data_IF_680922153406
#
_entry.id   IF_680922153406
#
_cell.length_a   1.000
_cell.length_b   1.000
_cell.length_c   1.000
_cell.angle_alpha   90.00
_cell.angle_beta   90.00
_cell.angle_gamma   90.00
#
_symmetry.space_group_name_H-M   'P 1'
#
loop_
_entity.id
_entity.type
_entity.pdbx_description
1 polymer ?
#
# COMPACT_ATOMS: atom_id res chain seq x y z
N UNK A 1 -17.47 -19.27 -3.87
CA UNK A 1 -16.29 -18.50 -3.56
C UNK A 1 -16.14 -17.91 -4.96
N UNK A 2 -15.89 -16.76 -5.41
CA UNK A 2 -15.06 -16.14 -6.51
C UNK A 2 -13.99 -16.61 -6.46
N UNK A 3 -13.59 -16.93 -7.86
CA UNK A 3 -12.10 -17.65 -8.04
C UNK A 3 -11.56 -16.20 -7.98
N UNK A 4 -10.04 -16.02 -7.26
CA UNK A 4 -8.79 -15.20 -7.07
C UNK A 4 -8.39 -15.21 -8.74
N UNK A 5 -8.02 -13.61 -9.02
CA UNK A 5 -8.06 -13.53 -10.37
C UNK A 5 -6.37 -13.55 -10.76
N UNK A 6 -5.51 -13.75 -11.48
CA UNK A 6 -4.01 -13.60 -11.61
C UNK A 6 -4.08 -12.83 -12.96
N UNK A 7 -3.12 -12.10 -13.05
CA UNK A 7 -2.64 -11.42 -14.68
C UNK A 7 -1.60 -11.90 -15.09
N UNK A 8 -1.73 -12.28 -16.03
CA UNK A 8 -0.71 -13.18 -16.92
C UNK A 8 0.16 -11.89 -17.92
N UNK A 9 1.37 -11.00 -17.83
CA UNK A 9 1.52 -10.23 -19.22
C UNK A 9 2.98 -10.89 -20.09
N UNK A 10 2.97 -11.61 -20.78
CA UNK A 10 4.14 -12.07 -21.62
C UNK A 10 3.65 -11.93 -23.15
N UNK A 11 4.80 -11.68 -24.39
CA UNK A 11 4.75 -11.45 -25.56
C UNK A 11 4.10 -12.99 -26.39
N UNK A 12 5.12 -14.07 -25.79
CA UNK A 12 4.96 -15.01 -26.00
C UNK A 12 3.47 -15.47 -25.73
N UNK A 13 2.20 -15.76 -27.18
CA UNK A 13 1.02 -16.71 -26.72
C UNK A 13 1.13 -18.82 -26.05
N UNK A 14 2.38 -19.19 -26.48
CA UNK A 14 2.66 -20.28 -25.74
C UNK A 14 3.30 -20.05 -24.34
N UNK A 15 4.40 -18.77 -23.79
CA UNK A 15 4.35 -19.00 -22.48
C UNK A 15 2.69 -18.60 -21.72
N UNK A 16 2.26 -17.55 -22.33
CA UNK A 16 1.12 -17.90 -21.73
C UNK A 16 -0.12 -19.05 -20.96
N UNK A 17 0.13 -19.48 -22.20
CA UNK A 17 -0.80 -20.46 -22.73
C UNK A 17 -0.18 -22.16 -21.64
N UNK A 18 1.30 -21.85 -21.64
CA UNK A 18 2.25 -22.45 -20.26
C UNK A 18 1.68 -22.30 -19.25
N UNK A 19 1.91 -20.70 -18.61
CA UNK A 19 1.45 -20.62 -17.19
C UNK A 19 0.27 -20.63 -16.82
N UNK A 20 -0.97 -20.26 -17.59
CA UNK A 20 -2.37 -20.32 -17.48
C UNK A 20 -2.77 -22.05 -17.30
N UNK A 21 -2.20 -22.77 -18.18
CA UNK A 21 -2.81 -24.26 -17.65
C UNK A 21 -2.30 -24.75 -16.28
N UNK A 22 -0.91 -24.06 -16.03
CA UNK A 22 -0.55 -24.25 -14.09
C UNK A 22 -1.30 -24.20 -13.74
N UNK A 23 -2.35 -22.87 -13.72
CA UNK A 23 -2.80 -22.08 -12.49
C UNK A 23 -4.10 -21.78 -12.66
N UNK A 24 -4.79 -22.05 -13.55
CA UNK A 24 -6.36 -22.36 -14.37
C UNK A 24 -6.92 -22.82 -13.24
N UNK A 25 -6.68 -24.30 -12.80
CA UNK A 25 -7.17 -24.90 -11.80
C UNK A 25 -7.46 -24.11 -10.10
N UNK A 26 -6.68 -23.31 -9.87
CA UNK A 26 -6.72 -22.35 -8.69
C UNK A 26 -7.20 -21.24 -8.75
N UNK A 27 -7.11 -20.20 -10.08
CA UNK A 27 -7.49 -19.03 -10.59
C UNK A 27 -8.42 -18.53 -12.11
N UNK A 28 -8.65 -17.69 -11.76
CA UNK A 28 -9.09 -17.04 -12.86
C UNK A 28 -8.09 -16.15 -13.65
N UNK A 29 -7.43 -16.73 -14.66
CA UNK A 29 -6.42 -16.08 -15.66
C UNK A 29 -6.51 -15.04 -16.95
N UNK A 30 -6.04 -14.09 -15.86
CA UNK A 30 -6.62 -12.57 -17.18
C UNK A 30 -4.91 -12.39 -18.31
N UNK A 31 -4.71 -12.58 -19.69
CA UNK A 31 -4.20 -12.70 -20.31
C UNK A 31 -3.46 -11.06 -20.70
N UNK A 32 -2.41 -10.63 -20.82
CA UNK A 32 -2.24 -9.60 -21.60
C UNK A 32 -0.83 -9.68 -22.71
N UNK A 33 -0.77 -9.54 -23.60
CA UNK A 33 -0.06 -9.83 -24.82
C UNK A 33 1.62 -8.54 -24.47
N UNK A 34 1.17 -7.60 -24.62
CA UNK A 34 2.26 -6.71 -23.99
C UNK A 34 2.13 -6.06 -22.52
N UNK A 35 2.63 -4.74 -22.27
CA UNK A 35 2.68 -4.08 -21.16
C UNK A 35 1.89 -2.78 -21.11
N UNK A 36 0.99 -2.75 -22.62
CA UNK A 36 -0.11 -1.49 -22.40
C UNK A 36 -1.60 -2.24 -21.90
N UNK A 37 -1.55 -3.52 -22.45
CA UNK A 37 -2.79 -4.51 -22.09
C UNK A 37 -2.50 -5.05 -20.69
N UNK A 38 -1.36 -5.04 -20.22
CA UNK A 38 -1.68 -5.53 -18.84
C UNK A 38 -1.67 -4.48 -17.42
N UNK A 39 -1.50 -2.62 -18.19
CA UNK A 39 -1.72 -1.72 -17.27
C UNK A 39 -3.15 -1.74 -17.79
N UNK A 40 -4.09 -1.63 -18.84
CA UNK A 40 -5.39 -1.40 -19.00
C UNK A 40 -6.21 -2.76 -18.53
N UNK A 41 -5.63 -4.01 -18.02
CA UNK A 41 -6.16 -4.50 -17.40
C UNK A 41 -6.04 -4.68 -15.90
N UNK A 42 -5.05 -4.08 -15.33
CA UNK A 42 -4.95 -3.39 -13.78
C UNK A 42 -5.92 -2.44 -13.47
N UNK A 43 -5.92 -1.75 -14.64
CA UNK A 43 -6.96 0.05 -14.25
C UNK A 43 -8.64 -0.33 -14.22
N UNK A 44 -8.79 -1.90 -14.50
CA UNK A 44 -10.04 -1.95 -14.54
C UNK A 44 -10.22 -3.00 -13.21
N UNK A 45 -9.31 -4.10 -12.78
CA UNK A 45 -9.44 -5.37 -11.86
C UNK A 45 -8.50 -5.32 -11.15
N UNK A 46 -7.76 -4.13 -11.09
CA UNK A 46 -6.06 -3.99 -9.37
C UNK A 46 -7.02 -4.88 -8.09
N UNK A 47 -7.84 -3.78 -7.87
CA UNK A 47 -8.71 -4.48 -6.59
C UNK A 47 -8.69 -6.14 -6.29
N UNK A 48 -9.17 -6.80 -7.79
CA UNK A 48 -9.18 -8.18 -7.77
C UNK A 48 -8.48 -8.94 -7.97
N UNK A 49 -7.09 -8.51 -8.59
CA UNK A 49 -6.09 -9.28 -9.07
C UNK A 49 -5.10 -9.51 -7.72
N UNK A 50 -4.77 -10.59 -7.43
CA UNK A 50 -3.82 -11.62 -6.39
C UNK A 50 -2.93 -11.50 -6.83
N UNK A 51 -2.51 -11.21 -8.41
CA UNK A 51 -0.95 -10.82 -8.65
C UNK A 51 -0.46 -10.93 -9.86
N UNK A 52 0.45 -10.81 -10.49
CA UNK A 52 0.58 -9.91 -11.58
C UNK A 52 1.86 -11.31 -12.06
N UNK A 53 2.26 -11.75 -12.90
CA UNK A 53 3.09 -12.67 -14.07
C UNK A 53 3.64 -11.80 -15.22
N UNK A 54 4.73 -10.74 -15.12
CA UNK A 54 5.08 -10.35 -15.88
C UNK A 54 6.96 -10.70 -16.80
N UNK A 55 6.32 -10.56 -18.05
CA UNK A 55 7.96 -10.60 -18.64
C UNK A 55 8.67 -9.14 -18.40
N UNK A 56 9.64 -9.56 -18.70
CA UNK A 56 10.55 -8.24 -19.02
C UNK A 56 10.42 -7.70 -20.23
N UNK A 57 10.82 -8.56 -21.08
CA UNK A 57 10.77 -8.24 -22.84
C UNK A 57 9.67 -8.44 -23.37
N UNK A 58 8.93 -7.47 -23.04
CA UNK A 58 7.80 -6.71 -24.21
C UNK A 58 7.51 -6.33 -25.31
N UNK A 59 7.02 -5.89 -26.53
CA UNK A 59 6.75 -4.97 -27.22
C UNK A 59 6.13 -3.72 -26.75
N UNK A 60 5.88 -2.56 -27.51
CA UNK A 60 4.99 -1.56 -26.82
C UNK A 60 5.81 -0.98 -25.38
N UNK A 61 5.62 -1.61 -24.83
CA UNK A 61 5.93 -1.19 -23.43
C UNK A 61 6.57 -2.95 -22.33
N UNK A 62 8.11 -2.48 -21.80
CA UNK A 62 8.25 -3.35 -21.30
C UNK A 62 8.03 -4.12 -19.56
N UNK A 63 8.21 -4.88 -19.18
CA UNK A 63 7.69 -5.09 -17.83
C UNK A 63 8.06 -4.04 -16.70
N UNK A 64 9.46 -3.80 -17.48
CA UNK A 64 10.18 -2.63 -15.96
C UNK A 64 9.19 -1.25 -15.84
N UNK A 65 8.61 -0.81 -17.40
CA UNK A 65 7.75 0.18 -17.79
C UNK A 65 6.28 0.03 -16.82
N UNK A 66 5.87 -1.23 -16.95
CA UNK A 66 4.76 -2.02 -16.21
C UNK A 66 4.74 -1.40 -14.57
N UNK A 67 6.04 -1.82 -14.19
CA UNK A 67 6.26 -1.11 -12.60
C UNK A 67 6.64 -0.01 -12.09
N UNK A 68 6.84 0.65 -13.38
CA UNK A 68 7.27 2.34 -13.07
C UNK A 68 5.54 2.62 -12.77
N UNK A 69 4.93 2.60 -14.11
CA UNK A 69 3.60 2.70 -14.27
C UNK A 69 2.67 2.22 -12.82
N UNK A 70 2.95 1.16 -12.17
CA UNK A 70 1.91 0.70 -10.92
C UNK A 70 2.51 1.01 -10.05
N UNK A 71 3.99 1.60 -9.79
CA UNK A 71 4.27 2.41 -8.66
C UNK A 71 3.75 3.87 -8.69
N UNK A 72 3.63 4.40 -9.63
CA UNK A 72 3.06 5.95 -9.95
C UNK A 72 1.66 6.12 -9.66
N UNK A 73 0.70 4.91 -9.54
CA UNK A 73 -0.65 4.30 -9.59
C UNK A 73 -1.05 4.17 -7.74
N UNK A 74 0.55 3.42 -7.40
CA UNK A 74 0.04 2.91 -6.04
C UNK A 74 -0.15 1.34 -6.14
N UNK A 75 -0.41 1.19 -7.44
CA UNK A 75 -1.15 -0.60 -7.57
C UNK A 75 0.35 -1.82 -6.96
N UNK A 76 1.31 -1.27 -6.61
CA UNK A 76 2.15 -2.28 -5.97
C UNK A 76 2.08 -2.18 -4.31
N UNK A 77 0.92 -1.86 -3.92
CA UNK A 77 0.82 -1.76 -2.69
C UNK A 77 0.01 -3.42 -2.37
N UNK A 78 -1.11 -3.02 -3.30
CA UNK A 78 -2.21 -4.28 -3.55
C UNK A 78 -2.11 -5.01 -3.96
N UNK A 79 -1.05 -5.29 -5.57
CA UNK A 79 -0.99 -6.50 -6.34
C UNK A 79 0.45 -6.59 -6.45
N UNK A 80 0.96 -7.86 -5.82
CA UNK A 80 2.56 -8.42 -5.65
C UNK A 80 2.81 -8.35 -7.19
N UNK A 81 3.74 -8.30 -7.57
CA UNK A 81 4.37 -8.64 -9.16
C UNK A 81 5.57 -9.54 -9.01
N UNK A 82 5.30 -10.58 -9.78
CA UNK A 82 6.21 -11.40 -10.45
C UNK A 82 6.76 -11.65 -11.04
N UNK A 83 8.46 -11.42 -11.52
CA UNK A 83 8.87 -11.05 -12.90
C UNK A 83 9.32 -12.65 -13.49
N UNK A 84 8.99 -12.41 -14.32
CA UNK A 84 9.33 -14.28 -15.43
C UNK A 84 10.39 -13.55 -16.47
N UNK A 85 11.50 -14.00 -16.61
CA UNK A 85 12.41 -14.11 -17.70
C UNK A 85 13.43 -14.61 -17.83
N UNK A 86 13.99 -14.84 -19.21
CA UNK A 86 15.22 -15.41 -19.88
C UNK A 86 16.70 -14.74 -18.94
N UNK A 87 16.44 -13.58 -18.91
CA UNK A 87 17.46 -12.94 -18.27
C UNK A 87 17.92 -13.40 -16.54
N UNK A 88 19.25 -13.14 -16.62
CA UNK A 88 19.87 -14.06 -15.00
C UNK A 88 20.79 -12.96 -14.43
N UNK A 89 21.02 -11.99 -15.29
CA UNK A 89 21.89 -10.83 -14.86
C UNK A 89 21.38 -10.72 -13.39
N UNK A 90 22.47 -10.57 -12.61
CA UNK A 90 22.38 -9.98 -10.95
C UNK A 90 21.68 -8.33 -11.59
N UNK A 91 22.40 -7.45 -11.93
CA UNK A 91 21.65 -6.09 -12.21
C UNK A 91 19.99 -6.09 -12.84
N UNK A 92 20.13 -7.12 -13.46
CA UNK A 92 18.33 -7.11 -13.96
C UNK A 92 17.82 -7.38 -12.90
N UNK A 93 17.81 -8.47 -12.00
CA UNK A 93 17.27 -8.87 -10.68
C UNK A 93 17.39 -7.68 -9.93
N UNK A 94 18.27 -7.26 -9.55
CA UNK A 94 18.22 -5.97 -8.58
C UNK A 94 17.44 -4.90 -9.22
N UNK A 95 17.39 -4.53 -10.53
CA UNK A 95 16.81 -3.60 -11.01
C UNK A 95 15.14 -3.57 -10.72
N UNK A 96 14.75 -5.13 -10.85
CA UNK A 96 13.35 -5.36 -10.34
C UNK A 96 12.70 -4.97 -8.95
N UNK A 97 13.82 -5.92 -8.34
CA UNK A 97 13.47 -5.52 -6.86
C UNK A 97 13.24 -3.81 -6.57
N UNK A 98 14.46 -3.27 -6.96
CA UNK A 98 14.09 -1.98 -6.76
C UNK A 98 13.59 -0.81 -7.23
N UNK A 99 12.94 -1.53 -8.42
CA UNK A 99 11.19 -0.89 -8.96
C UNK A 99 9.92 -1.85 -8.05
N UNK A 100 10.23 -2.68 -7.35
CA UNK A 100 8.87 -2.83 -6.33
C UNK A 100 8.54 -4.31 -6.47
N UNK A 101 9.16 -5.20 -7.70
CA UNK A 101 9.01 -6.22 -7.99
C UNK A 101 9.21 -7.34 -6.41
N UNK A 102 8.06 -8.66 -6.51
CA UNK A 102 7.65 -8.98 -5.03
C UNK A 102 8.23 -10.60 -5.29
N UNK A 103 8.84 -10.99 -6.82
CA UNK A 103 9.96 -12.07 -6.75
C UNK A 103 10.11 -11.87 -7.87
N UNK A 104 11.47 -13.03 -7.99
CA UNK A 104 11.81 -12.73 -9.67
C UNK A 104 11.92 -14.57 -9.81
N UNK A 105 11.61 -15.07 -11.19
CA UNK A 105 11.78 -16.50 -11.94
C UNK A 105 12.44 -16.16 -13.21
N UNK A 106 13.26 -17.02 -12.97
CA UNK A 106 14.33 -17.41 -14.24
C UNK A 106 13.59 -18.35 -15.20
N UNK A 107 13.58 -18.55 -16.21
CA UNK A 107 13.35 -19.61 -16.79
C UNK A 107 14.90 -20.55 -17.98
N UNK A 108 14.58 -21.80 -17.81
CA UNK A 108 13.50 -22.19 -17.72
C UNK A 108 13.10 -23.06 -16.16
N UNK A 109 11.83 -23.08 -15.77
CA UNK A 109 11.42 -23.07 -14.63
C UNK A 109 10.80 -24.20 -14.58
N UNK A 110 10.44 -25.02 -13.28
CA UNK A 110 9.86 -26.38 -13.07
C UNK A 110 8.36 -25.98 -12.79
N UNK A 111 7.61 -26.31 -13.48
CA UNK A 111 5.80 -26.06 -12.86
C UNK A 111 5.59 -26.20 -11.48
N UNK A 112 6.34 -27.15 -10.79
CA UNK A 112 6.06 -27.37 -9.25
C UNK A 112 6.78 -26.03 -8.65
N UNK A 113 7.83 -25.52 -8.68
CA UNK A 113 8.90 -24.57 -8.38
C UNK A 113 7.80 -23.19 -8.55
N UNK A 114 7.26 -22.59 -9.99
CA UNK A 114 6.54 -21.69 -9.98
C UNK A 114 5.18 -21.45 -9.32
N UNK A 115 4.35 -22.63 -9.37
CA UNK A 115 3.04 -22.77 -8.46
C UNK A 115 3.38 -22.34 -7.01
N UNK A 116 4.29 -23.10 -6.53
CA UNK A 116 5.05 -22.73 -5.01
C UNK A 116 5.26 -21.47 -4.91
N UNK A 117 6.17 -20.84 -5.65
CA UNK A 117 6.21 -19.76 -5.64
C UNK A 117 5.01 -18.41 -5.54
N UNK A 118 4.16 -19.04 -6.69
CA UNK A 118 3.32 -17.68 -6.76
C UNK A 118 2.25 -17.73 -5.35
N UNK A 119 2.14 -19.00 -4.75
CA UNK A 119 1.24 -19.24 -3.88
C UNK A 119 2.07 -18.48 -2.73
N UNK A 120 2.92 -18.66 -2.57
CA UNK A 120 3.53 -18.05 -1.20
C UNK A 120 3.60 -16.66 -1.35
N UNK A 121 3.65 -15.91 -2.99
CA UNK A 121 3.51 -14.48 -2.87
C UNK A 121 2.77 -13.89 -2.21
N UNK A 122 1.40 -14.57 -3.19
CA UNK A 122 0.24 -13.91 -2.76
C UNK A 122 0.34 -13.89 -1.39
N UNK A 123 0.49 -15.06 -0.48
CA UNK A 123 0.39 -15.56 0.96
C UNK A 123 0.82 -14.27 1.62
N UNK A 124 2.07 -14.08 1.43
CA UNK A 124 2.85 -12.90 1.99
C UNK A 124 2.50 -12.00 1.75
N UNK A 125 1.62 -11.37 0.49
CA UNK A 125 1.11 -10.03 0.31
C UNK A 125 -0.50 -10.23 1.36
N UNK A 126 -0.75 -10.83 1.34
CA UNK A 126 -2.22 -11.15 1.94
C UNK A 126 -2.00 -10.98 3.95
N UNK A 127 -1.06 -11.26 4.31
CA UNK A 127 -0.65 -11.35 5.56
C UNK A 127 -0.43 -9.67 5.99
N UNK A 128 0.46 -9.51 5.11
CA UNK A 128 1.52 -7.77 5.07
C UNK A 128 0.03 -7.23 4.82
N UNK A 129 -1.10 -7.00 4.27
CA UNK A 129 -2.07 -6.50 4.27
C UNK A 129 -3.01 -6.28 5.59
N UNK A 130 -2.77 -7.52 6.12
CA UNK A 130 -3.61 -7.89 7.35
C UNK A 130 -3.18 -7.65 8.63
N UNK A 131 -1.68 -7.36 8.90
CA UNK A 131 -0.84 -6.96 9.63
C UNK A 131 -1.19 -5.34 9.65
N UNK A 132 -0.98 -4.96 8.44
CA UNK A 132 -1.13 -3.49 8.50
C UNK A 132 -2.61 -2.71 8.66
N UNK A 133 -3.69 -3.47 8.72
CA UNK A 133 -5.07 -2.97 8.90
C UNK A 133 -5.38 -3.04 10.70
N UNK A 134 -4.14 -3.99 11.26
CA UNK A 134 -4.58 -4.66 12.81
C UNK A 134 -3.58 -3.47 13.18
N UNK A 135 -2.25 -2.81 12.40
CA UNK A 135 -1.87 -2.03 13.13
C UNK A 135 -2.40 -0.52 12.80
N UNK A 136 -3.43 0.04 11.94
CA UNK A 136 -3.73 1.19 11.27
C UNK A 136 -4.97 1.16 12.72
N UNK A 137 -5.82 -0.07 13.08
CA UNK A 137 -6.87 -0.43 13.67
C UNK A 137 -6.61 0.18 15.46
N UNK A 138 -5.35 -0.57 15.51
CA UNK A 138 -4.47 0.11 16.77
C UNK A 138 -4.54 1.58 17.23
N UNK A 139 -3.98 2.03 15.76
CA UNK A 139 -3.57 3.65 15.83
C UNK A 139 -4.69 3.96 16.78
N UNK A 140 -5.77 3.65 15.86
CA UNK A 140 -6.68 4.70 15.80
C UNK A 140 -7.82 4.35 16.74
N UNK A 141 -7.75 3.37 17.28
CA UNK A 141 -8.14 3.15 18.83
C UNK A 141 -6.94 3.54 20.44
N UNK A 142 -6.35 4.01 20.13
CA UNK A 142 -5.05 4.74 20.59
C UNK A 142 -5.44 6.31 20.46
N UNK A 143 -5.09 6.93 19.63
CA UNK A 143 -5.72 8.41 19.13
C UNK A 143 -7.35 8.24 19.85
N UNK A 144 -8.11 7.54 19.82
CA UNK A 144 -9.38 7.75 20.24
C UNK A 144 -9.33 7.27 22.10
N UNK A 145 -8.77 6.85 22.58
CA UNK A 145 -8.63 6.47 23.95
C UNK A 145 -7.81 7.91 24.26
N UNK A 146 -6.76 8.40 24.02
CA UNK A 146 -6.18 9.52 24.56
C UNK A 146 -7.25 11.04 24.41
N UNK A 147 -7.74 10.86 23.74
CA UNK A 147 -8.89 12.18 23.37
C UNK A 147 -9.52 11.95 24.14
N UNK A 148 -10.35 10.82 24.64
CA UNK A 148 -11.36 10.50 26.03
C UNK A 148 -10.61 11.02 27.36
N UNK A 149 -9.64 10.73 27.15
CA UNK A 149 -8.81 10.81 28.24
C UNK A 149 -8.48 12.41 28.64
N UNK A 150 -7.96 13.09 27.59
CA UNK A 150 -8.31 14.26 27.28
C UNK A 150 -9.18 15.17 27.78
N UNK A 151 -10.51 14.40 26.99
CA UNK A 151 -12.05 14.82 27.25
C UNK A 151 -12.53 14.97 29.11
N UNK A 152 -12.17 13.46 29.41
CA UNK A 152 -12.53 13.37 30.83
C UNK A 152 -11.47 14.62 32.07
N UNK A 153 -10.07 14.85 32.01
CA UNK A 153 -9.35 15.17 32.70
C UNK A 153 -9.65 16.84 32.11
N UNK A 154 -10.18 17.04 31.26
CA UNK A 154 -10.99 18.41 31.24
C UNK A 154 -12.09 18.60 31.72
N UNK A 155 -13.15 17.80 31.97
CA UNK A 155 -14.13 17.89 32.39
C UNK A 155 -13.98 18.28 33.91
N UNK A 156 -12.85 17.35 34.60
CA UNK A 156 -12.67 16.90 35.68
C UNK A 156 -11.64 18.47 36.51
N UNK A 157 -11.22 18.89 35.36
CA UNK A 157 -10.67 20.73 36.07
C UNK A 157 -11.49 21.66 36.12
N UNK A 158 -12.36 21.30 35.13
CA UNK A 158 -13.76 22.28 34.66
C UNK A 158 -14.30 22.60 36.21
N UNK A 159 -14.75 21.26 36.50
CA UNK A 159 -15.35 20.61 37.43
C UNK A 159 -14.77 21.06 38.85
N UNK A 160 -14.01 21.53 39.04
CA UNK A 160 -13.14 21.38 39.97
C UNK A 160 -12.46 23.04 40.47
N UNK A 161 -12.89 24.21 38.88
CA UNK A 161 -12.24 25.29 38.97
C UNK A 161 -13.63 26.46 38.72
N UNK A 162 -14.89 25.92 38.72
CA UNK A 162 -16.04 26.54 39.02
C UNK A 162 -16.53 27.50 37.31
N UNK A 163 -15.60 26.77 36.73
CA UNK A 163 -15.48 27.64 34.91
C UNK A 163 -16.55 26.47 34.18
N UNK A 164 -17.37 27.11 33.42
CA UNK A 164 -18.02 26.27 32.53
C UNK A 164 -17.27 26.12 31.23
N UNK A 165 -17.73 24.81 31.31
CA UNK A 165 -17.20 23.67 29.75
C UNK A 165 -16.53 24.26 28.18
N UNK A 166 -17.40 25.63 27.87
CA UNK A 166 -17.15 25.98 26.74
C UNK A 166 -15.57 27.14 26.69
N UNK A 167 -14.78 27.58 28.08
CA UNK A 167 -13.69 27.87 27.60
C UNK A 167 -12.50 27.09 27.45
N UNK A 168 -12.66 25.74 27.55
CA UNK A 168 -11.20 24.69 27.22
C UNK A 168 -11.51 23.96 26.04
N UNK A 169 -12.49 23.97 25.54
CA UNK A 169 -12.76 23.73 24.01
C UNK A 169 -12.14 24.74 23.11
N UNK A 170 -12.34 26.25 23.66
CA UNK A 170 -12.50 27.41 23.02
C UNK A 170 -10.70 27.56 23.46
N UNK A 171 -10.31 27.31 23.98
CA UNK A 171 -8.44 27.47 24.11
C UNK A 171 -7.64 26.58 23.30
N UNK A 172 -7.87 25.04 23.29
CA UNK A 172 -7.49 24.26 22.30
C UNK A 172 -7.55 24.51 20.93
N UNK A 173 -8.76 25.00 20.96
CA UNK A 173 -9.00 25.10 19.28
C UNK A 173 -8.12 26.81 18.85
N UNK A 174 -8.22 28.06 19.72
CA UNK A 174 -7.76 28.51 19.80
C UNK A 174 -6.10 29.08 19.24
N UNK A 175 -5.60 28.31 19.97
CA UNK A 175 -4.33 27.54 20.36
C UNK A 175 -4.23 26.98 19.00
N UNK A 176 -4.68 26.00 18.04
CA UNK A 176 -4.22 25.12 17.05
C UNK A 176 -4.77 25.87 15.96
N UNK A 177 -5.47 27.16 15.74
CA UNK A 177 -5.48 27.90 14.49
C UNK A 177 -4.52 29.32 14.41
N UNK A 178 -3.69 29.50 16.05
CA UNK A 178 -2.90 29.96 16.24
C UNK A 178 -1.48 29.45 15.46
N UNK A 179 -1.67 28.13 16.02
CA UNK A 179 -0.14 27.17 15.66
C UNK A 179 -0.08 27.23 13.72
N UNK A 180 -1.36 26.61 13.47
CA UNK A 180 -1.92 26.60 11.70
C UNK A 180 -0.87 27.86 11.43
N UNK A 181 -1.70 29.33 11.99
CA UNK A 181 -1.11 30.33 11.07
C UNK A 181 -0.06 31.11 11.40
N UNK A 182 0.94 30.46 12.07
CA UNK A 182 2.42 30.60 12.86
C UNK A 182 3.50 29.97 11.76
N UNK A 183 2.85 29.06 11.71
CA UNK A 183 3.47 27.91 10.76
C UNK A 183 3.49 28.44 9.34
N UNK A 184 2.58 28.75 8.72
CA UNK A 184 2.39 29.81 7.52
C UNK A 184 3.27 31.04 7.40
N UNK A 185 3.50 31.32 8.70
CA UNK A 185 4.06 32.66 8.31
C UNK A 185 5.79 33.12 8.21
N UNK A 186 6.30 31.99 8.98
CA UNK A 186 7.71 31.54 10.04
C UNK A 186 7.85 30.12 9.46
N UNK A 187 9.45 29.28 8.70
CA UNK A 187 9.97 28.83 9.28
C UNK A 187 10.85 28.27 10.08
N UNK A 188 10.95 29.46 11.28
CA UNK A 188 11.61 29.50 12.65
C UNK A 188 11.11 27.92 13.52
N UNK A 189 9.58 27.70 13.26
CA UNK A 189 9.70 26.22 14.15
C UNK A 189 9.04 25.28 13.48
N UNK A 190 9.78 24.13 13.18
CA UNK A 190 9.37 23.34 12.72
C UNK A 190 8.39 22.13 13.27
N UNK A 191 7.43 22.71 13.35
CA UNK A 191 6.48 22.21 14.20
C UNK A 191 5.67 20.90 13.24
N UNK A 192 5.40 19.90 13.32
CA UNK A 192 4.80 18.60 12.95
C UNK A 192 3.23 19.01 12.87
N UNK A 193 2.26 18.32 12.39
CA UNK A 193 1.07 18.21 12.68
C UNK A 193 0.85 17.55 13.81
N UNK A 194 1.68 16.61 14.63
CA UNK A 194 1.32 15.72 15.62
C UNK A 194 1.76 17.06 16.84
N UNK A 195 2.86 17.85 16.87
CA UNK A 195 3.17 18.86 17.92
C UNK A 195 2.14 19.75 18.04
N UNK A 196 1.36 20.08 16.89
CA UNK A 196 0.15 21.24 16.56
C UNK A 196 -0.98 20.68 17.73
N UNK A 197 -1.35 19.68 17.42
CA UNK A 197 -2.46 18.57 18.34
C UNK A 197 -2.12 18.77 19.51
N UNK A 198 -0.63 17.54 20.18
CA UNK A 198 -0.60 17.83 21.21
C UNK A 198 -0.41 19.33 22.00
N UNK A 199 0.18 20.23 21.34
CA UNK A 199 0.06 21.96 21.81
C UNK A 199 -1.28 22.06 22.16
N UNK A 200 -1.98 22.10 21.16
CA UNK A 200 -3.49 22.19 21.38
C UNK A 200 -4.25 21.39 22.47
N UNK A 201 -4.18 20.43 22.24
CA UNK A 201 -4.96 19.32 23.63
C UNK A 201 -4.08 20.10 24.88
N UNK A 202 -3.06 19.88 25.11
CA UNK A 202 -2.63 20.93 26.44
C UNK A 202 -2.98 21.75 26.81
N UNK A 203 -3.46 22.81 25.60
CA UNK A 203 -3.62 24.32 25.57
C UNK A 203 -5.12 24.09 26.41
N UNK A 204 -5.99 23.42 26.03
CA UNK A 204 -6.98 22.49 26.37
C UNK A 204 -7.53 22.23 28.19
N UNK A 205 -6.17 22.10 28.63
CA UNK A 205 -6.88 21.58 29.69
C UNK A 205 -5.56 22.65 30.21
N UNK A 206 -5.58 23.90 30.48
CA UNK A 206 -5.29 24.73 31.28
C UNK A 206 -5.85 25.45 31.53
#
# INVERSE_FOLDING_TARGET
MERKKLLIADDSEMNRAILANILDQDYEIIEAADGREAIAALQVYHGEISALLLDIIMPEMDGFAVLEEMRAHGWLEEVPVIMISTETGTATIDHAFALGASDYISRPFATRIIRRRIINTILLNAEKHQLMDIVAERFLREKRNSDILAAILGYALEARCGEGGTHMNGAGHLTKLLLLELCKRTDRYALEPDDIELISTAAGLH
#
